data_IF_013876684282
#
_entry.id   IF_013876684282
#
_cell.length_a   1.000
_cell.length_b   1.000
_cell.length_c   1.000
_cell.angle_alpha   90.00
_cell.angle_beta   90.00
_cell.angle_gamma   90.00
#
_symmetry.space_group_name_H-M   'P 1'
#
loop_
_entity.id
_entity.type
_entity.pdbx_description
1 polymer ?
#
# COMPACT_ATOMS: atom_id res chain seq x y z
N UNK A 1 -14.01 -10.89 -6.22
CA UNK A 1 -13.20 -10.26 -6.97
C UNK A 1 -12.24 -9.79 -5.80
N UNK A 2 -10.93 -10.63 -5.70
CA UNK A 2 -9.97 -9.55 -4.50
C UNK A 2 -9.51 -8.33 -4.76
N UNK A 3 -8.98 -7.41 -3.70
CA UNK A 3 -8.03 -6.48 -3.66
C UNK A 3 -6.93 -6.67 -3.53
N UNK A 4 -5.70 -6.16 -3.98
CA UNK A 4 -4.64 -6.52 -4.00
C UNK A 4 -3.88 -5.22 -3.04
N UNK A 5 -2.86 -5.53 -2.17
CA UNK A 5 -1.76 -4.35 -1.97
C UNK A 5 -0.78 -4.46 -2.95
N UNK A 6 -0.46 -2.95 -3.04
CA UNK A 6 1.28 -3.07 -3.87
C UNK A 6 1.80 -2.98 -2.59
N UNK A 7 3.43 -3.74 -3.18
CA UNK A 7 4.26 -3.83 -2.44
C UNK A 7 5.73 -3.61 -3.93
N UNK A 8 6.31 -3.06 -3.06
CA UNK A 8 7.71 -2.51 -4.13
C UNK A 8 8.85 -2.78 -2.93
N UNK A 9 9.86 -3.31 -4.00
CA UNK A 9 11.02 -3.93 -3.04
C UNK A 9 12.28 -2.52 -3.62
N UNK A 10 12.96 -2.27 -3.08
CA UNK A 10 14.47 -1.67 -3.01
C UNK A 10 15.59 -2.85 -2.96
N UNK A 11 15.35 -3.84 -1.80
CA UNK A 11 15.91 -5.07 -1.47
C UNK A 11 16.15 -5.61 -2.86
N UNK A 12 17.14 -6.54 -2.99
CA UNK A 12 17.35 -7.37 -4.20
C UNK A 12 16.75 -8.41 -4.26
N UNK A 13 15.61 -8.60 -4.37
CA UNK A 13 14.69 -9.88 -4.67
C UNK A 13 15.11 -10.85 -6.19
N UNK A 14 15.85 -10.25 -7.24
CA UNK A 14 15.55 -10.55 -8.44
C UNK A 14 15.27 -9.45 -9.47
N UNK A 15 15.23 -9.99 -10.75
CA UNK A 15 14.71 -9.10 -11.92
C UNK A 15 13.26 -8.53 -11.93
N UNK A 16 12.81 -9.73 -11.56
CA UNK A 16 11.17 -10.44 -11.93
C UNK A 16 10.37 -9.06 -10.94
N UNK A 17 11.23 -9.02 -9.30
CA UNK A 17 10.63 -7.80 -8.75
C UNK A 17 10.98 -7.24 -8.37
N UNK A 18 11.75 -6.13 -9.44
CA UNK A 18 12.47 -5.06 -9.32
C UNK A 18 11.39 -3.87 -9.56
N UNK A 19 9.99 -4.11 -10.09
CA UNK A 19 9.15 -2.92 -10.11
C UNK A 19 7.92 -3.17 -8.97
N UNK A 20 6.72 -2.87 -9.46
CA UNK A 20 5.95 -2.52 -8.72
C UNK A 20 5.18 -4.17 -8.35
N UNK A 21 5.10 -4.64 -7.59
CA UNK A 21 4.05 -5.86 -7.03
C UNK A 21 3.21 -6.23 -6.63
N UNK A 22 2.50 -7.40 -6.15
CA UNK A 22 1.01 -6.92 -5.79
C UNK A 22 1.19 -8.54 -4.96
N UNK A 23 0.48 -8.52 -3.69
CA UNK A 23 0.38 -9.42 -2.46
C UNK A 23 -1.03 -9.47 -2.07
N UNK A 24 -1.43 -10.45 -1.14
CA UNK A 24 -3.12 -10.38 -0.60
C UNK A 24 -2.89 -11.05 0.61
N UNK A 25 -1.03 -10.86 1.03
CA UNK A 25 -0.87 -11.57 2.55
C UNK A 25 -0.50 -10.91 3.93
N UNK A 26 -0.46 -9.54 3.64
CA UNK A 26 0.48 -8.38 4.71
C UNK A 26 -1.06 -8.58 5.47
N UNK A 27 -2.46 -7.92 4.97
CA UNK A 27 -3.18 -7.63 5.09
C UNK A 27 -4.40 -9.04 5.68
N UNK A 28 -4.27 -9.40 7.12
CA UNK A 28 -5.54 -10.58 7.10
C UNK A 28 -7.05 -10.44 7.45
N UNK A 29 -7.36 -11.40 7.06
CA UNK A 29 -9.07 -11.27 6.68
C UNK A 29 -9.86 -10.45 5.42
N UNK A 30 -9.30 -9.66 4.91
CA UNK A 30 -9.95 -9.14 3.69
C UNK A 30 -9.25 -9.39 2.30
N UNK A 31 -8.15 -9.78 2.57
CA UNK A 31 -7.37 -10.11 1.07
C UNK A 31 -6.88 -9.27 0.12
N UNK A 32 -6.61 -7.88 1.12
CA UNK A 32 -5.57 -6.38 0.49
C UNK A 32 -6.65 -5.32 0.68
N UNK A 33 -6.18 -4.28 1.10
CA UNK A 33 -6.82 -2.79 0.72
C UNK A 33 -6.17 -1.83 0.26
N UNK A 34 -5.92 -2.41 -1.29
CA UNK A 34 -4.84 -1.27 -2.26
C UNK A 34 -3.86 -0.92 -1.51
N UNK A 35 -3.17 -0.89 -0.29
CA UNK A 35 -2.26 -0.03 0.59
C UNK A 35 -0.94 -0.17 -0.01
N UNK A 36 -0.01 0.67 -0.10
CA UNK A 36 1.22 0.64 -0.51
C UNK A 36 2.23 -0.03 0.30
N UNK A 37 2.92 -0.73 0.62
CA UNK A 37 4.31 -1.31 1.20
C UNK A 37 5.70 -1.03 0.15
N UNK A 38 6.60 -0.73 1.22
CA UNK A 38 7.94 -1.04 0.77
C UNK A 38 8.59 -1.51 1.17
N UNK A 39 9.54 -2.45 0.56
CA UNK A 39 10.79 -2.74 1.45
C UNK A 39 12.17 -1.87 1.24
N UNK A 40 12.75 -1.82 2.32
CA UNK A 40 13.97 -0.85 2.11
C UNK A 40 15.11 -1.58 1.53
N UNK A 41 16.03 -0.94 1.17
CA UNK A 41 17.73 -1.95 0.72
C UNK A 41 18.21 -2.50 1.77
N UNK A 42 17.76 -2.22 3.36
CA UNK A 42 17.98 -3.47 4.24
C UNK A 42 17.57 -4.34 5.01
N UNK A 43 16.27 -4.34 4.36
CA UNK A 43 15.30 -5.45 4.56
C UNK A 43 14.02 -4.93 5.39
N UNK A 44 14.02 -3.86 5.53
CA UNK A 44 12.86 -3.85 6.42
C UNK A 44 11.66 -2.89 5.61
N UNK A 45 10.43 -3.31 5.88
CA UNK A 45 8.84 -3.15 5.22
C UNK A 45 8.42 -2.02 6.37
N UNK A 46 8.05 -1.47 5.35
CA UNK A 46 6.80 -0.25 5.51
C UNK A 46 5.78 0.05 4.71
N UNK A 47 5.00 0.60 5.77
CA UNK A 47 3.44 1.19 5.22
C UNK A 47 3.64 2.25 4.43
N UNK A 48 3.08 2.53 3.16
CA UNK A 48 3.26 4.03 2.57
C UNK A 48 1.74 4.30 3.33
N UNK A 49 1.57 5.37 3.98
CA UNK A 49 0.24 5.93 4.38
C UNK A 49 -0.01 7.08 3.73
N UNK A 50 -1.19 6.58 2.52
CA UNK A 50 -1.78 7.55 2.00
C UNK A 50 -3.48 8.01 2.31
N UNK A 51 -3.72 7.18 3.77
CA UNK A 51 -4.85 7.71 4.46
C UNK A 51 -4.84 8.65 4.78
N UNK A 52 -5.93 9.73 4.83
CA UNK A 52 -6.11 10.55 5.38
C UNK A 52 -5.28 12.00 4.70
N UNK A 53 -5.25 11.94 3.48
CA UNK A 53 -4.25 12.79 2.84
C UNK A 53 -5.11 14.33 2.63
N UNK A 54 -5.85 14.45 3.01
CA UNK A 54 -7.31 15.36 3.04
C UNK A 54 -8.13 15.25 4.14
N UNK A 55 -8.22 16.21 5.56
CA UNK A 55 -9.47 16.20 5.89
C UNK A 55 -10.59 16.65 5.45
N UNK A 56 -12.09 16.31 5.77
CA UNK A 56 -13.34 16.70 5.36
C UNK A 56 -13.38 18.10 6.33
N UNK A 57 -14.07 19.34 5.95
CA UNK A 57 -14.33 20.65 6.09
C UNK A 57 -15.70 20.57 5.87
N UNK A 58 -16.52 20.93 6.66
CA UNK A 58 -17.67 21.29 6.33
C UNK A 58 -18.49 22.66 6.97
N UNK A 59 -18.61 23.09 6.07
CA UNK A 59 -18.99 24.66 6.24
C UNK A 59 -20.65 24.88 6.73
N UNK A 60 -20.67 25.40 7.81
CA UNK A 60 -22.50 25.62 8.40
C UNK A 60 -22.81 26.93 8.10
N UNK A 61 -24.16 27.14 8.11
CA UNK A 61 -24.90 28.28 8.21
C UNK A 61 -24.47 29.13 9.29
N UNK A 62 -23.51 30.36 9.13
CA UNK A 62 -22.97 31.11 9.30
C UNK A 62 -21.71 31.59 9.04
N UNK A 63 -21.06 30.13 9.03
CA UNK A 63 -19.78 30.71 8.13
C UNK A 63 -19.80 31.37 6.86
N UNK A 64 -18.46 32.14 6.58
CA UNK A 64 -18.39 33.13 5.92
C UNK A 64 -18.09 32.47 4.76
N UNK A 65 -17.87 31.04 4.58
CA UNK A 65 -17.65 30.10 3.27
C UNK A 65 -19.11 29.40 2.62
N UNK A 66 -20.14 29.69 3.26
CA UNK A 66 -21.37 28.95 3.22
C UNK A 66 -21.83 29.58 2.71
N UNK A 67 -22.77 28.68 1.29
CA UNK A 67 -23.15 29.12 0.14
C UNK A 67 -24.73 28.60 0.77
N UNK A 68 -25.70 29.00 1.06
CA UNK A 68 -26.94 28.40 0.96
C UNK A 68 -27.51 27.74 -0.67
N UNK A 69 -27.00 28.12 -1.47
CA UNK A 69 -27.53 27.42 -3.14
C UNK A 69 -26.32 26.35 -3.30
N UNK A 70 -25.48 26.10 -2.46
CA UNK A 70 -25.10 25.04 -2.35
C UNK A 70 -25.29 23.76 -1.65
N UNK A 71 -26.44 23.64 -1.14
CA UNK A 71 -27.18 22.99 -0.14
C UNK A 71 -26.01 22.11 0.86
N UNK A 72 -26.47 20.76 0.75
CA UNK A 72 -25.62 20.01 1.46
C UNK A 72 -24.54 19.87 0.52
N UNK A 73 -23.42 20.63 -0.52
CA UNK A 73 -22.47 20.15 -0.55
C UNK A 73 -21.39 21.73 -0.07
N UNK A 74 -21.90 22.01 0.78
CA UNK A 74 -20.96 23.27 1.78
C UNK A 74 -20.24 22.56 2.45
N UNK A 75 -19.13 21.88 1.97
CA UNK A 75 -17.58 21.36 2.26
C UNK A 75 -16.58 21.25 1.54
N UNK A 76 -15.53 21.12 2.10
CA UNK A 76 -14.06 21.14 1.48
C UNK A 76 -13.24 20.23 1.83
N UNK A 77 -12.41 19.64 0.74
CA UNK A 77 -11.20 18.39 1.41
C UNK A 77 -10.06 20.01 1.43
N UNK A 78 -9.35 19.56 2.71
CA UNK A 78 -7.99 20.15 3.43
C UNK A 78 -6.75 19.31 3.07
N UNK A 79 -6.04 19.34 2.34
CA UNK A 79 -4.46 18.53 2.12
C UNK A 79 -3.62 18.37 3.94
N UNK A 80 -3.87 17.56 4.26
CA UNK A 80 -3.70 17.40 6.05
C UNK A 80 -1.70 17.59 5.76
N UNK A 81 -1.10 16.83 5.17
CA UNK A 81 0.19 16.54 4.75
C UNK A 81 0.50 15.00 5.22
N UNK A 82 -0.39 14.26 5.08
CA UNK A 82 -0.31 12.76 5.41
C UNK A 82 0.33 12.04 3.81
N UNK A 83 0.32 12.71 3.21
CA UNK A 83 0.51 11.99 1.72
C UNK A 83 1.97 11.37 1.48
N UNK A 84 1.93 10.12 1.51
CA UNK A 84 3.13 9.15 1.60
C UNK A 84 4.27 9.26 2.52
N UNK A 85 3.51 9.54 3.74
CA UNK A 85 4.22 9.23 4.89
C UNK A 85 4.78 7.46 5.01
N UNK A 86 5.75 7.72 5.68
CA UNK A 86 6.62 6.00 5.32
C UNK A 86 6.29 5.74 7.33
N UNK A 87 5.66 4.88 7.12
CA UNK A 87 5.53 3.89 8.73
C UNK A 87 5.88 2.66 8.66
N UNK A 88 7.19 2.44 9.59
CA UNK A 88 7.28 0.83 10.20
C UNK A 88 6.14 -0.30 10.59
N UNK A 89 6.21 -1.17 9.20
CA UNK A 89 5.34 -2.36 9.67
C UNK A 89 5.64 -3.33 10.13
N UNK A 90 5.62 -3.52 11.60
CA UNK A 90 6.44 -5.00 12.09
C UNK A 90 5.37 -6.21 12.08
N UNK A 91 5.41 -6.98 10.95
CA UNK A 91 4.78 -8.35 10.92
C UNK A 91 5.61 -9.26 10.88
N UNK A 92 5.06 -10.34 11.58
CA UNK A 92 6.01 -11.56 11.59
C UNK A 92 5.17 -12.69 10.80
N UNK A 93 5.46 -13.10 9.52
CA UNK A 93 4.79 -14.27 8.50
C UNK A 93 5.41 -14.25 7.27
N UNK A 94 5.07 -14.88 6.44
CA UNK A 94 5.46 -15.20 4.94
C UNK A 94 4.42 -14.73 4.57
N UNK A 95 4.88 -14.26 3.25
CA UNK A 95 4.41 -13.51 2.17
C UNK A 95 4.54 -14.01 1.24
N UNK A 96 4.14 -13.97 -0.06
CA UNK A 96 4.01 -14.19 -1.31
C UNK A 96 3.68 -12.61 -2.76
N UNK A 97 4.58 -12.34 -3.11
CA UNK A 97 4.55 -11.35 -3.79
C UNK A 97 4.62 -11.52 -5.50
N UNK A 98 3.78 -11.24 -6.44
CA UNK A 98 4.06 -11.50 -7.58
C UNK A 98 4.23 -9.81 -8.44
N UNK A 99 4.85 -9.77 -9.45
CA UNK A 99 5.11 -8.53 -10.81
C UNK A 99 3.46 -8.33 -10.72
N UNK A 100 3.62 -7.01 -11.21
CA UNK A 100 1.85 -6.66 -11.55
C UNK A 100 1.52 -6.90 -13.09
N UNK A 101 2.89 -6.93 -14.08
CA UNK A 101 2.69 -6.85 -15.29
C UNK A 101 3.46 -8.09 -15.66
N UNK A 102 3.02 -9.46 -16.49
CA UNK A 102 3.51 -10.41 -16.76
C UNK A 102 2.97 -10.46 -18.03
N UNK A 103 4.42 -10.82 -19.03
CA UNK A 103 3.98 -10.90 -20.44
C UNK A 103 3.72 -12.44 -20.99
N UNK A 104 4.78 -12.80 -20.20
CA UNK A 104 4.84 -14.76 -20.59
C UNK A 104 3.33 -15.45 -20.38
N UNK A 105 3.65 -16.78 -20.58
CA UNK A 105 2.18 -17.49 -20.14
C UNK A 105 2.25 -17.31 -18.64
N UNK A 106 1.00 -17.53 -17.97
CA UNK A 106 0.36 -17.10 -16.66
C UNK A 106 1.15 -18.49 -15.88
N UNK A 107 1.05 -19.45 -16.19
CA UNK A 107 1.82 -20.63 -15.49
C UNK A 107 3.07 -19.88 -15.19
N UNK A 108 4.10 -19.50 -16.05
CA UNK A 108 5.45 -19.26 -15.49
C UNK A 108 5.24 -18.05 -14.73
N UNK A 109 4.07 -17.18 -14.46
CA UNK A 109 3.93 -16.05 -13.10
C UNK A 109 5.19 -16.12 -12.43
N UNK A 110 6.05 -15.39 -12.12
CA UNK A 110 7.10 -15.79 -11.12
C UNK A 110 6.45 -15.43 -9.71
N UNK A 111 6.85 -15.49 -8.60
CA UNK A 111 6.67 -15.42 -7.22
C UNK A 111 7.53 -15.82 -6.39
N UNK A 112 7.63 -14.68 -5.03
CA UNK A 112 8.82 -14.91 -4.41
C UNK A 112 7.93 -15.06 -3.31
N UNK A 113 8.90 -16.23 -2.55
CA UNK A 113 8.09 -16.14 -0.76
C UNK A 113 9.12 -15.32 0.29
N UNK A 114 8.31 -14.19 0.76
CA UNK A 114 9.22 -13.79 1.96
C UNK A 114 8.99 -13.85 2.82
N UNK A 115 10.10 -14.08 3.89
CA UNK A 115 9.77 -14.31 5.42
C UNK A 115 10.02 -13.18 6.32
N UNK A 116 9.21 -12.36 7.03
CA UNK A 116 9.24 -11.75 8.06
C UNK A 116 9.25 -11.71 9.04
N UNK A 117 9.98 -11.25 10.20
CA UNK A 117 10.06 -11.56 11.67
C UNK A 117 10.18 -9.81 11.74
N UNK A 118 9.10 -9.68 12.59
CA UNK A 118 9.12 -7.93 13.22
C UNK A 118 9.54 -6.96 12.30
N UNK A 119 9.07 -7.15 10.80
CA UNK A 119 8.63 -6.38 9.79
C UNK A 119 10.27 -6.48 8.82
N UNK A 120 11.37 -7.23 9.16
CA UNK A 120 12.47 -7.26 8.87
C UNK A 120 12.42 -8.68 7.69
N UNK A 121 13.05 -8.68 6.88
CA UNK A 121 13.09 -9.89 5.98
C UNK A 121 14.53 -10.58 6.52
N UNK A 122 14.44 -12.24 6.87
CA UNK A 122 14.72 -13.03 7.35
C UNK A 122 15.18 -13.72 6.24
N UNK A 123 14.27 -14.39 4.73
CA UNK A 123 14.61 -14.87 3.55
C UNK A 123 13.85 -14.93 2.80
N UNK A 124 14.38 -15.33 1.66
CA UNK A 124 13.03 -15.30 0.35
C UNK A 124 13.42 -16.61 -0.58
N UNK A 125 12.69 -16.59 -1.23
CA UNK A 125 12.82 -17.57 -2.39
C UNK A 125 12.01 -17.01 -3.42
N UNK A 126 12.35 -17.59 -4.71
CA UNK A 126 11.57 -17.42 -5.70
C UNK A 126 11.06 -19.07 -5.66
N UNK A 127 9.85 -18.87 -6.27
CA UNK A 127 8.61 -20.05 -6.35
C UNK A 127 8.94 -20.46 -8.05
#
# INVERSE_FOLDING_TARGET
MGMFDYFRSSYPLGEDFSGNCQTKDIEEGIGGTMSQYWLDPAGYLYLIDYSYTADLKIYEPGDPEYDEERAWLNFEWIKNGNHGKVKPHPITKYIEIHPEVWKGPWEDWPRCKIHFKSGRLMDYETI
#
